data_IF_854942715336
#
_entry.id   IF_854942715336
#
_cell.length_a   1.000
_cell.length_b   1.000
_cell.length_c   1.000
_cell.angle_alpha   90.00
_cell.angle_beta   90.00
_cell.angle_gamma   90.00
#
_symmetry.space_group_name_H-M   'P 1'
#
loop_
_entity.id
_entity.type
_entity.pdbx_description
1 polymer ?
#
# COMPACT_ATOMS: atom_id res chain seq x y z
N UNK A 1 -29.75 -26.10 32.99
CA UNK A 1 -30.00 -25.96 31.22
C UNK A 1 -28.99 -25.19 31.87
N UNK A 2 -27.69 -25.47 30.96
CA UNK A 2 -26.41 -24.72 30.63
C UNK A 2 -26.42 -24.31 29.43
N UNK A 3 -26.04 -22.86 29.81
CA UNK A 3 -25.98 -22.02 28.29
C UNK A 3 -24.41 -22.44 27.76
N UNK A 4 -24.42 -22.46 26.49
CA UNK A 4 -23.41 -22.93 25.82
C UNK A 4 -23.11 -21.31 25.50
N UNK A 5 -21.77 -20.90 26.53
CA UNK A 5 -20.84 -19.38 26.09
C UNK A 5 -20.09 -20.32 24.48
N UNK A 6 -20.56 -19.73 23.44
CA UNK A 6 -20.56 -19.56 22.09
C UNK A 6 -18.95 -18.84 21.93
N UNK A 7 -17.52 -19.53 21.73
CA UNK A 7 -16.69 -18.90 21.51
C UNK A 7 -16.71 -18.17 20.34
N UNK A 8 -16.19 -17.00 20.45
CA UNK A 8 -16.22 -15.73 19.73
C UNK A 8 -15.39 -15.77 18.75
N UNK A 9 -14.65 -16.43 17.92
CA UNK A 9 -13.70 -16.11 17.20
C UNK A 9 -13.58 -15.02 16.47
N UNK A 10 -12.40 -14.76 17.26
CA UNK A 10 -11.58 -12.63 16.75
C UNK A 10 -10.65 -13.23 15.23
N UNK A 11 -11.01 -12.85 13.95
CA UNK A 11 -10.25 -12.91 13.11
C UNK A 11 -10.12 -11.70 12.86
N UNK A 12 -8.74 -11.74 13.48
CA UNK A 12 -7.72 -10.38 13.21
C UNK A 12 -6.75 -10.48 12.00
N UNK A 13 -6.73 -9.97 11.47
CA UNK A 13 -6.07 -9.65 10.07
C UNK A 13 -4.53 -8.18 10.56
N UNK A 14 -3.66 -8.76 10.92
CA UNK A 14 -2.09 -8.03 11.12
C UNK A 14 -1.66 -7.66 10.01
N UNK A 15 -1.90 -6.73 9.36
CA UNK A 15 -1.22 -6.12 8.35
C UNK A 15 -0.11 -4.93 9.10
N UNK A 16 1.54 -5.27 8.21
CA UNK A 16 2.31 -4.17 8.42
C UNK A 16 3.12 -4.98 9.69
N UNK A 17 3.06 -5.85 10.17
CA UNK A 17 3.58 -5.86 11.52
C UNK A 17 5.45 -5.49 11.29
N UNK A 18 6.19 -4.94 11.89
CA UNK A 18 7.45 -4.45 11.89
C UNK A 18 8.04 -5.32 13.19
N UNK A 19 8.69 -6.00 12.91
CA UNK A 19 9.14 -6.78 14.56
C UNK A 19 10.78 -6.08 14.56
N UNK A 20 10.85 -4.71 14.85
CA UNK A 20 12.10 -4.07 15.54
C UNK A 20 12.40 -4.97 16.81
N UNK A 21 13.53 -4.93 16.59
CA UNK A 21 14.58 -6.01 17.88
C UNK A 21 13.77 -7.34 18.24
N UNK A 22 13.73 -8.26 17.08
CA UNK A 22 13.20 -9.41 18.07
C UNK A 22 14.10 -10.19 18.69
N UNK A 23 14.19 -10.08 20.00
CA UNK A 23 15.03 -11.02 21.09
C UNK A 23 14.27 -11.99 21.02
N UNK A 24 14.91 -13.22 20.66
CA UNK A 24 14.41 -14.99 21.52
C UNK A 24 15.00 -14.89 22.92
N UNK A 25 14.46 -14.71 23.70
CA UNK A 25 15.08 -14.97 24.77
C UNK A 25 14.24 -16.29 25.76
N UNK A 26 15.49 -17.31 24.87
CA UNK A 26 15.46 -18.60 25.22
C UNK A 26 15.36 -19.32 26.57
N UNK A 27 14.72 -19.88 27.07
CA UNK A 27 14.52 -20.03 28.32
C UNK A 27 14.84 -22.01 28.44
N UNK A 28 15.03 -22.53 27.03
CA UNK A 28 15.25 -24.01 27.03
C UNK A 28 15.65 -24.90 26.02
N UNK A 29 15.55 -24.32 24.98
CA UNK A 29 15.66 -25.05 23.77
C UNK A 29 16.60 -24.86 22.62
N UNK A 30 17.82 -25.71 22.65
CA UNK A 30 18.70 -25.51 21.63
C UNK A 30 18.67 -25.56 19.99
N UNK A 31 17.57 -25.47 19.34
CA UNK A 31 17.59 -24.75 17.99
C UNK A 31 15.85 -24.25 17.81
N UNK A 32 15.90 -22.65 17.82
CA UNK A 32 15.02 -22.21 16.80
C UNK A 32 15.55 -21.19 15.86
N UNK A 33 15.83 -21.81 14.44
CA UNK A 33 16.12 -22.07 13.39
C UNK A 33 15.78 -21.43 12.01
N UNK A 34 15.70 -19.74 12.19
CA UNK A 34 14.79 -19.23 10.81
C UNK A 34 15.81 -19.74 9.69
N UNK A 35 15.41 -20.12 8.39
CA UNK A 35 16.17 -20.42 7.53
C UNK A 35 15.55 -19.97 6.40
N UNK A 36 16.56 -19.08 5.51
CA UNK A 36 15.72 -18.43 3.71
C UNK A 36 14.16 -18.78 3.46
N UNK A 37 14.05 -17.28 2.92
CA UNK A 37 13.26 -17.08 1.76
C UNK A 37 13.37 -18.19 0.63
N UNK A 38 12.43 -18.96 0.34
CA UNK A 38 12.51 -19.92 -0.83
C UNK A 38 12.76 -18.60 -2.08
N UNK A 39 12.38 -19.54 -3.37
CA UNK A 39 12.47 -18.48 -4.73
C UNK A 39 11.61 -17.58 -4.79
N UNK A 40 9.95 -17.71 -3.72
CA UNK A 40 9.28 -16.86 -3.41
C UNK A 40 9.50 -15.91 -2.16
N UNK A 41 10.20 -16.06 -1.40
CA UNK A 41 10.50 -15.35 -0.23
C UNK A 41 9.30 -15.81 0.95
N UNK A 42 8.39 -16.96 0.82
CA UNK A 42 8.10 -17.35 1.70
C UNK A 42 8.68 -18.01 3.14
N UNK A 43 8.01 -17.36 4.41
CA UNK A 43 8.27 -18.35 5.62
C UNK A 43 7.77 -19.59 6.02
N UNK A 44 8.17 -20.26 6.48
CA UNK A 44 7.67 -22.01 6.31
C UNK A 44 7.92 -22.39 7.78
N UNK A 45 7.61 -22.87 8.82
CA UNK A 45 7.36 -23.78 9.73
C UNK A 45 8.11 -22.98 10.94
N UNK A 46 7.56 -21.89 11.02
CA UNK A 46 7.29 -20.63 12.33
C UNK A 46 6.52 -21.88 13.68
N UNK A 47 7.03 -22.43 15.07
CA UNK A 47 6.43 -22.52 15.64
C UNK A 47 6.79 -22.37 16.96
N UNK A 48 5.42 -21.60 18.06
CA UNK A 48 5.85 -21.27 19.20
C UNK A 48 5.31 -22.05 19.92
N UNK A 49 5.97 -22.28 21.49
CA UNK A 49 5.13 -23.20 22.28
C UNK A 49 4.67 -22.56 23.08
N UNK A 50 4.17 -21.16 23.50
CA UNK A 50 2.98 -20.33 23.83
C UNK A 50 2.75 -18.98 23.17
N UNK A 51 1.27 -18.43 22.17
CA UNK A 51 1.15 -17.13 21.79
C UNK A 51 0.19 -16.69 22.95
N UNK A 52 0.47 -15.32 23.67
CA UNK A 52 -0.48 -14.65 24.43
C UNK A 52 -0.82 -13.57 24.04
N UNK A 53 -2.12 -13.21 23.70
CA UNK A 53 -2.54 -11.80 23.50
C UNK A 53 -3.37 -11.29 24.66
N UNK A 54 -3.08 -10.37 25.30
CA UNK A 54 -3.57 -9.64 26.62
C UNK A 54 -3.28 -10.37 27.61
N UNK A 55 -2.30 -11.07 28.11
CA UNK A 55 -2.32 -12.65 28.64
C UNK A 55 -3.19 -13.34 28.58
N UNK A 56 -4.01 -13.47 27.66
CA UNK A 56 -4.69 -14.89 27.00
C UNK A 56 -3.78 -15.83 25.61
N UNK A 57 -3.74 -16.94 26.71
CA UNK A 57 -3.10 -18.15 26.02
C UNK A 57 -4.12 -18.36 24.48
N UNK A 58 -3.29 -18.19 22.88
CA UNK A 58 -3.97 -18.26 21.86
C UNK A 58 -3.63 -19.99 21.71
N UNK A 59 -5.01 -20.35 21.67
CA UNK A 59 -4.79 -21.80 21.53
C UNK A 59 -4.97 -22.97 19.75
N UNK A 60 -5.32 -22.03 19.11
CA UNK A 60 -6.22 -21.61 17.97
C UNK A 60 -5.85 -20.41 17.16
N UNK A 61 -4.19 -20.82 16.70
CA UNK A 61 -3.71 -19.86 15.86
C UNK A 61 -3.39 -20.53 14.74
N UNK A 62 -3.27 -20.04 13.26
CA UNK A 62 -2.94 -20.37 11.64
C UNK A 62 -2.27 -19.64 10.98
N UNK A 63 -1.03 -19.47 10.50
CA UNK A 63 -0.66 -19.00 9.39
C UNK A 63 -1.08 -18.95 8.07
N UNK A 64 -1.70 -18.27 7.34
CA UNK A 64 -2.00 -18.08 6.39
C UNK A 64 -0.95 -17.78 5.22
N UNK A 65 -0.89 -18.49 4.28
CA UNK A 65 0.32 -17.97 3.08
C UNK A 65 -1.17 -16.78 2.48
N UNK A 66 -0.05 -15.65 1.96
CA UNK A 66 -1.24 -14.74 1.48
C UNK A 66 -0.49 -13.89 0.47
N UNK A 67 -0.51 -14.12 -0.94
CA UNK A 67 -0.21 -12.95 -1.90
C UNK A 67 -0.45 -11.36 -2.07
N UNK A 68 -0.23 -10.39 -1.15
CA UNK A 68 -1.35 -9.27 -1.57
C UNK A 68 -0.90 -8.68 -2.55
N UNK A 69 -2.56 -7.95 -2.58
CA UNK A 69 -2.20 -6.76 -3.97
C UNK A 69 -0.93 -6.35 -3.58
N UNK A 70 -0.04 -6.04 -3.89
CA UNK A 70 0.73 -4.41 -3.84
C UNK A 70 0.89 -3.44 -4.61
N UNK A 71 0.53 -2.03 -4.69
CA UNK A 71 0.21 -1.00 -5.51
C UNK A 71 1.56 -0.02 -5.36
N UNK A 72 2.31 0.46 -6.52
CA UNK A 72 3.16 1.67 -6.44
C UNK A 72 2.45 2.77 -7.41
N UNK A 73 3.66 3.71 -6.86
CA UNK A 73 3.59 5.08 -8.45
C UNK A 73 4.73 5.48 -8.87
N UNK A 74 4.70 5.81 -9.88
CA UNK A 74 5.60 6.38 -10.53
C UNK A 74 5.26 7.26 -11.21
N UNK A 75 6.25 8.59 -11.45
CA UNK A 75 5.56 9.49 -12.55
C UNK A 75 6.32 9.41 -13.54
N UNK A 76 5.67 8.48 -14.61
CA UNK A 76 6.47 8.30 -16.11
C UNK A 76 7.44 9.79 -17.08
N UNK A 77 6.09 10.76 -16.75
CA UNK A 77 6.56 12.25 -17.29
C UNK A 77 6.32 13.33 -16.30
N UNK A 78 7.42 13.49 -15.64
CA UNK A 78 7.75 13.97 -14.36
C UNK A 78 7.79 15.65 -14.79
N UNK A 79 7.69 16.37 -15.41
CA UNK A 79 7.31 17.82 -16.12
C UNK A 79 6.37 18.20 -17.35
N UNK A 80 5.30 18.51 -16.87
CA UNK A 80 4.61 19.64 -17.75
C UNK A 80 4.75 20.70 -17.65
N UNK A 81 3.80 21.32 -18.38
CA UNK A 81 3.85 22.86 -19.03
C UNK A 81 2.54 23.43 -19.50
N UNK A 82 2.01 24.76 -19.73
CA UNK A 82 1.31 25.32 -19.65
C UNK A 82 1.22 25.48 -21.34
N UNK A 83 1.92 24.96 -21.98
CA UNK A 83 2.79 24.88 -23.42
C UNK A 83 2.52 23.98 -23.83
N UNK A 84 2.11 22.51 -23.55
CA UNK A 84 1.10 21.49 -23.87
C UNK A 84 1.72 20.27 -23.78
N UNK A 85 2.70 20.30 -22.90
CA UNK A 85 3.47 19.39 -22.06
C UNK A 85 2.96 18.60 -20.86
N UNK A 86 2.14 17.62 -21.06
CA UNK A 86 1.43 16.80 -19.72
C UNK A 86 2.16 16.46 -18.91
N UNK A 87 1.98 16.39 -17.51
CA UNK A 87 2.68 15.35 -16.44
C UNK A 87 2.12 14.17 -16.57
N UNK A 88 2.56 13.27 -15.84
CA UNK A 88 2.01 11.83 -15.80
C UNK A 88 2.49 10.96 -14.69
N UNK A 89 1.39 10.57 -13.86
CA UNK A 89 1.69 9.21 -12.76
C UNK A 89 1.08 8.18 -13.46
N UNK A 90 2.20 7.23 -13.03
CA UNK A 90 1.40 5.03 -13.49
C UNK A 90 0.96 4.82 -12.34
N UNK A 91 0.36 4.49 -11.50
CA UNK A 91 -0.03 3.37 -10.46
C UNK A 91 0.01 2.16 -11.15
N UNK A 92 1.05 1.20 -10.66
CA UNK A 92 0.71 -0.12 -10.96
C UNK A 92 0.09 -1.08 -10.00
N UNK A 93 -0.16 -2.32 -10.21
CA UNK A 93 -0.52 -3.27 -9.17
C UNK A 93 0.17 -4.91 -9.94
N UNK A 94 0.39 -5.22 -8.71
CA UNK A 94 0.93 -6.96 -8.39
C UNK A 94 0.17 -7.79 -8.20
N UNK A 95 0.19 -8.91 -8.17
CA UNK A 95 -1.03 -9.64 -7.09
C UNK A 95 -2.22 -9.92 -8.10
N UNK A 96 -3.33 -10.37 -7.50
CA UNK A 96 -4.99 -10.41 -8.01
C UNK A 96 -5.44 -9.25 -8.99
N UNK A 97 -5.19 -9.90 -10.27
CA UNK A 97 -5.96 -8.62 -11.02
C UNK A 97 -7.29 -9.41 -11.54
N UNK A 98 -8.29 -9.89 -10.91
CA UNK A 98 -9.38 -10.44 -11.33
C UNK A 98 -10.59 -9.98 -11.29
N UNK A 99 -10.10 -8.76 -10.35
CA UNK A 99 -11.09 -7.91 -9.75
C UNK A 99 -10.88 -6.68 -9.95
N UNK A 100 -11.81 -5.53 -10.25
CA UNK A 100 -11.52 -3.47 -10.08
C UNK A 100 -10.90 -3.96 -8.59
N UNK A 101 -9.76 -2.69 -8.83
CA UNK A 101 -9.12 -2.24 -7.29
C UNK A 101 -9.18 -0.50 -7.49
N UNK A 102 -9.86 -0.12 -6.85
CA UNK A 102 -9.86 0.98 -6.35
C UNK A 102 -8.87 1.49 -5.34
N UNK A 103 -8.24 2.74 -5.89
CA UNK A 103 -6.65 2.85 -5.19
C UNK A 103 -6.51 4.36 -4.52
N UNK A 104 -6.60 4.79 -3.54
CA UNK A 104 -6.61 6.09 -3.00
C UNK A 104 -5.66 6.83 -3.06
N UNK A 105 -5.06 7.99 -3.08
CA UNK A 105 -3.75 9.02 -2.70
C UNK A 105 -4.25 10.26 -2.19
N UNK A 106 -3.07 10.68 -1.82
CA UNK A 106 -3.46 12.04 -1.28
C UNK A 106 -2.77 13.05 -2.44
N UNK A 107 -3.38 14.37 -2.79
CA UNK A 107 -2.99 15.29 -3.34
C UNK A 107 -1.96 16.14 -2.67
N UNK A 108 -0.92 16.51 -2.88
CA UNK A 108 0.07 17.86 -2.53
C UNK A 108 0.62 18.46 -2.99
N UNK A 109 1.62 19.54 -2.32
CA UNK A 109 3.01 20.27 -3.89
C UNK A 109 1.73 21.71 -3.76
N UNK A 110 2.63 22.16 -4.19
CA UNK A 110 2.20 23.30 -4.34
C UNK A 110 1.63 24.44 -5.57
N UNK A 111 1.38 23.03 -6.39
CA UNK A 111 0.19 23.32 -7.06
C UNK A 111 -0.86 23.39 -6.64
N UNK A 112 -2.09 23.93 -7.45
CA UNK A 112 -3.61 24.27 -6.68
C UNK A 112 -4.26 23.39 -7.63
N UNK A 113 -5.18 22.34 -6.92
CA UNK A 113 -6.04 21.31 -7.81
C UNK A 113 -7.28 21.98 -8.33
N UNK A 114 -7.64 22.32 -10.02
CA UNK A 114 -8.20 23.22 -10.59
C UNK A 114 -8.28 24.60 -11.12
N UNK A 115 -6.87 25.16 -10.23
CA UNK A 115 -6.39 26.25 -11.08
C UNK A 115 -5.41 25.92 -11.80
N UNK A 116 -4.12 25.28 -11.34
CA UNK A 116 -2.73 24.64 -11.87
C UNK A 116 -2.78 23.81 -12.98
N UNK A 117 -3.67 22.33 -12.72
CA UNK A 117 -4.06 21.41 -13.51
C UNK A 117 -5.54 21.28 -13.18
N UNK A 118 -6.00 20.56 -14.56
CA UNK A 118 -7.26 20.40 -14.42
C UNK A 118 -7.52 19.29 -13.16
N UNK A 119 -9.02 19.25 -12.79
CA UNK A 119 -8.93 18.79 -11.16
C UNK A 119 -8.94 17.56 -11.28
N UNK A 120 -8.51 16.49 -10.19
CA UNK A 120 -8.17 15.11 -10.57
C UNK A 120 -9.09 14.56 -9.19
N UNK A 121 -9.58 13.43 -9.30
CA UNK A 121 -10.27 12.99 -8.12
C UNK A 121 -8.81 12.51 -7.23
N UNK A 122 -9.29 11.96 -5.93
CA UNK A 122 -8.19 11.38 -4.99
C UNK A 122 -7.98 10.16 -4.93
N UNK A 123 -8.57 9.36 -5.79
CA UNK A 123 -8.63 7.49 -6.33
C UNK A 123 -8.51 7.64 -7.81
N UNK A 124 -8.67 6.61 -7.95
CA UNK A 124 -8.54 5.81 -9.50
C UNK A 124 -8.70 4.35 -9.15
N UNK A 125 -9.59 3.58 -10.38
CA UNK A 125 -9.65 2.05 -10.23
C UNK A 125 -8.83 1.71 -11.46
N UNK A 126 -8.37 0.69 -11.26
CA UNK A 126 -7.55 -0.04 -12.18
C UNK A 126 -8.34 -1.34 -12.45
N UNK A 127 -9.16 -1.04 -13.39
CA UNK A 127 -10.02 -2.23 -13.52
C UNK A 127 -9.80 -3.82 -13.90
N UNK A 128 -10.14 -4.88 -13.50
CA UNK A 128 -10.13 -6.22 -13.88
C UNK A 128 -9.58 -6.37 -15.40
N UNK A 129 -8.15 -7.42 -14.85
CA UNK A 129 -7.63 -7.39 -15.94
C UNK A 129 -6.43 -6.74 -15.90
N UNK A 130 -6.77 -5.23 -15.66
CA UNK A 130 -5.76 -4.40 -15.96
C UNK A 130 -4.28 -4.49 -14.80
N UNK A 131 -2.79 -4.02 -14.81
CA UNK A 131 -2.26 -3.85 -14.10
C UNK A 131 -1.78 -2.75 -13.48
N UNK A 132 -2.06 -1.28 -14.27
CA UNK A 132 -1.81 -0.23 -14.12
C UNK A 132 -3.25 0.32 -14.47
N UNK A 133 -2.74 1.87 -14.55
CA UNK A 133 -3.62 2.81 -14.78
C UNK A 133 -3.12 4.63 -14.71
N UNK A 134 -3.10 5.02 -15.36
CA UNK A 134 -2.24 6.20 -15.68
C UNK A 134 -3.22 7.39 -14.59
N UNK A 135 -2.74 8.32 -14.25
CA UNK A 135 -3.16 9.27 -14.20
C UNK A 135 -2.35 10.82 -14.44
N UNK A 136 -3.27 11.76 -15.30
CA UNK A 136 -3.05 12.56 -16.23
C UNK A 136 -3.15 13.77 -15.54
N UNK A 137 -1.66 14.85 -15.04
CA UNK A 137 -1.61 16.29 -14.55
C UNK A 137 -1.67 17.03 -16.07
N UNK A 138 -3.03 17.32 -16.28
CA UNK A 138 -3.12 18.54 -17.37
C UNK A 138 -3.37 19.96 -16.96
N UNK A 139 -1.87 20.82 -17.58
CA UNK A 139 -1.66 21.86 -16.44
C UNK A 139 -2.89 23.03 -17.25
N UNK A 140 -3.47 23.56 -16.39
CA UNK A 140 -4.12 24.66 -16.69
C UNK A 140 -3.02 26.38 -17.17
N UNK A 141 -3.94 27.38 -18.30
CA UNK A 141 -3.28 28.32 -18.03
C UNK A 141 -3.78 29.29 -17.07
N UNK A 142 -3.01 29.99 -15.91
CA UNK A 142 -2.95 30.58 -15.15
C UNK A 142 -1.84 31.76 -15.05
N UNK A 143 -1.86 32.75 -14.62
CA UNK A 143 -1.28 34.00 -14.58
C UNK A 143 0.50 33.56 -13.30
N UNK A 144 0.17 32.26 -12.91
CA UNK A 144 1.88 32.14 -11.99
C UNK A 144 3.25 32.48 -13.16
N UNK A 145 3.80 32.44 -12.31
CA UNK A 145 5.22 32.40 -12.79
C UNK A 145 6.00 31.21 -12.22
N UNK A 146 7.00 30.55 -12.68
CA UNK A 146 7.98 29.66 -11.89
C UNK A 146 7.21 28.16 -12.06
N UNK A 147 7.70 27.62 -10.95
CA UNK A 147 7.90 25.89 -11.11
C UNK A 147 6.65 25.92 -10.06
N UNK A 148 5.86 24.61 -10.28
CA UNK A 148 4.71 24.17 -9.57
C UNK A 148 4.91 22.83 -9.48
N UNK A 149 4.45 22.35 -7.88
CA UNK A 149 4.85 20.89 -8.02
C UNK A 149 3.30 20.24 -7.88
N UNK A 150 3.01 19.20 -8.34
CA UNK A 150 2.00 18.01 -7.23
C UNK A 150 2.76 17.34 -7.09
N UNK A 151 2.02 16.43 -5.98
CA UNK A 151 2.45 15.48 -5.24
C UNK A 151 1.60 14.64 -5.30
N UNK A 152 1.32 13.50 -5.54
CA UNK A 152 0.67 12.00 -4.73
C UNK A 152 1.30 11.68 -3.92
N UNK A 153 0.96 11.05 -3.10
CA UNK A 153 0.85 9.77 -2.15
C UNK A 153 0.00 9.05 -1.93
N UNK A 154 -0.33 7.51 -2.50
CA UNK A 154 -0.78 6.76 -1.66
C UNK A 154 -1.17 6.44 -0.65
N UNK A 155 -2.58 6.56 -0.30
CA UNK A 155 -2.99 5.83 0.96
C UNK A 155 -2.84 4.26 1.22
N UNK A 156 -2.99 3.86 2.76
CA UNK A 156 -2.91 3.01 2.90
C UNK A 156 -4.30 2.93 3.53
N UNK A 157 -4.85 1.73 3.21
CA UNK A 157 -6.47 1.53 4.15
C UNK A 157 -6.60 0.78 5.29
N UNK A 158 -6.61 1.52 6.34
CA UNK A 158 -7.10 0.83 7.61
C UNK A 158 -7.98 -0.12 7.70
N UNK A 159 -7.90 -1.44 8.19
CA UNK A 159 -8.96 -2.41 8.32
C UNK A 159 -9.29 -3.05 7.03
N UNK A 160 -8.61 -2.63 5.73
CA UNK A 160 -8.65 -3.29 4.40
C UNK A 160 -7.65 -3.75 4.00
N UNK A 161 -7.79 -5.25 3.93
CA UNK A 161 -6.39 -6.04 3.02
C UNK A 161 -6.85 -6.36 1.43
N UNK A 162 -7.42 -5.21 0.40
CA UNK A 162 -7.66 -4.98 -0.85
C UNK A 162 -6.31 -4.70 -1.06
N UNK A 163 -5.42 -3.71 -0.95
CA UNK A 163 -3.70 -3.56 -1.24
C UNK A 163 -2.97 -3.58 -0.21
N UNK A 164 -1.69 -3.71 -0.17
CA UNK A 164 -0.63 -2.88 0.48
C UNK A 164 -0.25 -2.22 -0.37
N UNK A 165 0.71 -0.92 -0.02
CA UNK A 165 1.71 -0.19 -0.59
C UNK A 165 3.22 -0.57 -0.96
N UNK A 166 3.52 -0.51 -1.71
CA UNK A 166 4.93 -0.41 -2.33
C UNK A 166 5.79 -0.32 -2.12
N UNK A 167 7.07 -0.23 -2.39
CA UNK A 167 8.43 0.37 -2.14
C UNK A 167 8.19 2.09 -2.48
N UNK A 168 7.46 2.14 -4.11
CA UNK A 168 6.96 3.49 -4.19
C UNK A 168 5.66 3.92 -3.59
N UNK A 169 5.41 4.66 -3.00
CA UNK A 169 4.07 5.00 -2.76
C UNK A 169 3.44 6.55 -2.60
N UNK A 170 5.19 7.36 -3.27
CA UNK A 170 4.62 8.93 -3.75
C UNK A 170 5.64 9.48 -4.44
N UNK A 171 5.37 9.85 -5.48
CA UNK A 171 5.61 10.76 -6.85
C UNK A 171 5.39 11.89 -6.79
N UNK A 172 6.22 12.70 -7.55
CA UNK A 172 5.69 14.27 -7.93
C UNK A 172 6.47 14.28 -9.67
N UNK A 173 5.03 15.30 -9.62
CA UNK A 173 5.57 15.40 -11.17
C UNK A 173 5.85 17.50 -10.73
N UNK A 174 6.49 17.81 -11.82
CA UNK A 174 6.65 19.75 -11.79
C UNK A 174 5.73 20.02 -12.98
N UNK A 175 5.14 21.46 -12.44
CA UNK A 175 4.32 22.27 -13.85
C UNK A 175 4.93 23.47 -14.05
N UNK A 176 5.82 23.62 -15.02
CA UNK A 176 6.53 24.88 -15.57
C UNK A 176 5.58 25.66 -15.95
N UNK A 177 5.81 27.27 -15.50
CA UNK A 177 5.39 28.26 -16.46
C UNK A 177 6.41 29.19 -16.69
N UNK A 178 6.72 29.97 -17.38
CA UNK A 178 7.96 30.50 -17.93
C UNK A 178 7.69 32.12 -18.59
#
# INVERSE_FOLDING_TARGET
>A
MESEVGSKEYLINLINIYLDNLVVDDMGSIYATFSANDSQQSISNISFDDFYIENQLLTNFSFISSYPTIVNITATKMYASQFGEIGEFVITRTGNTTQDLIVKYRIHGTAEDGVHYQSIANFVTITAGASEIPIIIQPQKSDYQGLKTVLLTLENLPNSSQYMLGTNFHAVVNILNL
#
